data_IF_539634608323
#
_entry.id   IF_539634608323
#
_cell.length_a   1.000
_cell.length_b   1.000
_cell.length_c   1.000
_cell.angle_alpha   90.00
_cell.angle_beta   90.00
_cell.angle_gamma   90.00
#
_symmetry.space_group_name_H-M   'P 1'
#
loop_
_entity.id
_entity.type
_entity.pdbx_description
1 polymer ?
#
# COMPACT_ATOMS: atom_id res chain seq x y z
N UNK A 1 9.89 11.70 -43.38
CA UNK A 1 10.35 10.24 -42.78
C UNK A 1 9.69 10.45 -41.21
N UNK A 2 8.84 10.83 -41.04
CA UNK A 2 7.99 10.69 -39.49
C UNK A 2 8.48 9.65 -38.65
N UNK A 3 9.48 9.48 -37.92
CA UNK A 3 9.51 8.48 -36.86
C UNK A 3 8.96 8.68 -35.77
N UNK A 4 7.66 7.28 -35.82
CA UNK A 4 6.82 7.04 -34.40
C UNK A 4 8.34 6.62 -33.32
N UNK A 5 9.13 7.54 -32.77
CA UNK A 5 9.58 7.14 -31.37
C UNK A 5 8.00 6.94 -30.62
N UNK A 6 7.63 5.44 -30.72
CA UNK A 6 7.12 4.43 -29.37
C UNK A 6 7.86 4.71 -27.95
N UNK A 7 7.90 5.38 -27.63
CA UNK A 7 8.67 5.41 -26.38
C UNK A 7 9.03 3.57 -25.49
N UNK A 8 9.65 3.28 -26.01
CA UNK A 8 9.79 1.64 -25.90
C UNK A 8 10.30 1.52 -24.28
N UNK A 9 10.78 2.75 -23.54
CA UNK A 9 11.03 2.77 -22.34
C UNK A 9 9.94 2.21 -21.50
N UNK A 10 9.20 3.07 -21.01
CA UNK A 10 8.12 3.23 -20.14
C UNK A 10 6.87 1.70 -20.43
N UNK A 11 6.99 0.78 -21.65
CA UNK A 11 6.37 -0.09 -21.78
C UNK A 11 6.77 -1.61 -21.30
N UNK A 12 8.15 -1.02 -21.26
CA UNK A 12 9.15 -2.01 -21.24
C UNK A 12 9.01 -2.41 -19.62
N UNK A 13 9.30 -1.38 -18.75
CA UNK A 13 9.77 -0.97 -17.80
C UNK A 13 8.20 -1.31 -16.67
N UNK A 14 6.59 -0.97 -17.13
CA UNK A 14 5.74 -1.50 -16.53
C UNK A 14 5.49 -3.29 -16.97
N UNK A 15 5.89 -3.65 -17.86
CA UNK A 15 5.94 -5.22 -18.14
C UNK A 15 6.72 -6.04 -17.10
N UNK A 16 8.13 -5.24 -17.28
CA UNK A 16 9.21 -6.14 -16.14
C UNK A 16 8.86 -5.74 -14.80
N UNK A 17 8.36 -5.18 -14.44
CA UNK A 17 7.35 -4.89 -13.39
C UNK A 17 6.56 -5.10 -12.75
N UNK A 18 5.51 -5.69 -13.77
CA UNK A 18 4.34 -5.95 -13.57
C UNK A 18 3.50 -6.84 -12.29
N UNK A 19 4.13 -7.79 -12.46
CA UNK A 19 4.05 -9.30 -10.80
C UNK A 19 4.74 -8.95 -10.16
N UNK A 20 5.76 -8.15 -10.28
CA UNK A 20 6.60 -7.55 -8.42
C UNK A 20 5.57 -6.55 -8.07
N UNK A 21 4.63 -5.62 -8.73
CA UNK A 21 4.22 -4.78 -8.43
C UNK A 21 2.65 -4.92 -7.85
N UNK A 22 1.73 -6.15 -8.30
CA UNK A 22 0.73 -6.66 -8.44
C UNK A 22 1.00 -7.37 -7.30
N UNK A 23 2.14 -8.57 -6.75
CA UNK A 23 2.53 -9.43 -5.62
C UNK A 23 2.31 -7.95 -4.48
N UNK A 24 3.11 -7.18 -4.48
CA UNK A 24 3.35 -5.95 -3.21
C UNK A 24 2.04 -5.70 -2.93
N UNK A 25 1.41 -4.97 -4.01
CA UNK A 25 -0.30 -4.48 -3.81
C UNK A 25 -0.80 -5.51 -3.07
N UNK A 26 -0.76 -6.96 -3.57
CA UNK A 26 -1.52 -7.66 -2.88
C UNK A 26 -1.29 -7.81 -1.60
N UNK A 27 0.18 -7.99 -0.82
CA UNK A 27 0.35 -8.40 0.36
C UNK A 27 -0.08 -7.38 0.84
N UNK A 28 0.29 -5.75 0.19
CA UNK A 28 0.28 -4.58 1.64
C UNK A 28 -1.68 -4.54 1.39
N UNK A 29 -2.64 -5.00 0.77
CA UNK A 29 -4.14 -4.66 0.67
C UNK A 29 -4.21 -5.78 1.89
N UNK A 30 -3.94 -7.16 1.84
CA UNK A 30 -3.46 -8.02 2.67
C UNK A 30 -3.77 -7.69 4.68
N UNK A 31 -2.25 -6.97 4.48
CA UNK A 31 -2.27 -5.84 5.52
C UNK A 31 -3.23 -5.09 5.75
N UNK A 32 -3.54 -3.90 4.66
CA UNK A 32 -4.42 -3.39 5.39
C UNK A 32 -5.72 -3.92 5.60
N UNK A 33 -5.97 -4.76 4.87
CA UNK A 33 -7.41 -5.58 5.23
C UNK A 33 -7.21 -6.18 7.12
N UNK A 34 -5.79 -7.11 7.27
CA UNK A 34 -5.80 -7.14 8.60
C UNK A 34 -5.75 -6.08 9.63
N UNK A 35 -5.58 -4.92 9.63
CA UNK A 35 -5.13 -3.86 10.40
C UNK A 35 -6.39 -3.02 10.47
N UNK A 36 -7.71 -3.04 9.58
CA UNK A 36 -9.03 -2.78 9.36
C UNK A 36 -9.57 -3.99 10.42
N UNK A 37 -9.58 -5.11 10.14
CA UNK A 37 -9.95 -6.33 11.09
C UNK A 37 -10.01 -5.77 12.05
N UNK A 38 -8.64 -5.87 12.57
CA UNK A 38 -8.32 -5.31 14.27
C UNK A 38 -9.22 -4.51 14.74
N UNK A 39 -9.61 -3.03 13.87
CA UNK A 39 -9.95 -1.97 14.30
C UNK A 39 -11.29 -2.67 14.68
N UNK A 40 -11.96 -2.69 13.59
CA UNK A 40 -13.59 -2.83 13.48
C UNK A 40 -14.10 -4.00 14.27
N UNK A 41 -13.37 -4.87 14.78
CA UNK A 41 -14.02 -6.04 15.16
C UNK A 41 -12.88 -6.60 16.24
N UNK A 42 -11.65 -6.46 16.53
CA UNK A 42 -11.26 -6.90 17.71
C UNK A 42 -11.49 -6.07 18.32
N UNK A 43 -11.07 -4.53 18.30
CA UNK A 43 -11.10 -3.88 19.31
C UNK A 43 -12.42 -3.19 19.64
N UNK A 44 -13.49 -3.33 18.41
CA UNK A 44 -14.75 -2.95 18.92
C UNK A 44 -15.14 -4.37 20.07
N UNK A 45 -14.90 -5.35 20.20
CA UNK A 45 -15.32 -5.95 20.79
C UNK A 45 -14.85 -5.93 22.53
N UNK A 46 -13.62 -5.86 22.27
CA UNK A 46 -12.54 -5.26 23.83
C UNK A 46 -13.35 -3.95 24.58
N UNK A 47 -13.44 -2.49 23.77
CA UNK A 47 -14.65 -1.49 24.18
C UNK A 47 -15.63 -2.28 24.51
N UNK A 48 -16.32 -2.85 23.91
CA UNK A 48 -17.54 -3.57 24.23
C UNK A 48 -18.09 -4.83 25.70
N UNK A 49 -16.65 -5.25 26.23
CA UNK A 49 -16.50 -6.16 26.82
C UNK A 49 -15.17 -6.50 26.98
N UNK A 50 -14.17 -5.96 27.60
CA UNK A 50 -12.96 -5.90 28.17
C UNK A 50 -12.93 -7.49 28.94
N UNK A 51 -12.24 -8.40 28.92
CA UNK A 51 -11.85 -9.47 29.72
C UNK A 51 -10.38 -9.82 29.57
N UNK A 52 -10.03 -9.76 30.56
CA UNK A 52 -8.36 -9.79 30.77
C UNK A 52 -8.22 -11.28 30.77
N UNK A 53 -6.57 -11.57 30.28
CA UNK A 53 -6.14 -12.96 29.84
C UNK A 53 -6.90 -13.59 28.81
N UNK A 54 -8.18 -13.29 28.27
CA UNK A 54 -8.47 -13.74 26.96
C UNK A 54 -8.18 -13.28 25.64
N UNK A 55 -7.04 -12.98 25.92
CA UNK A 55 -6.45 -12.43 24.07
C UNK A 55 -5.32 -13.62 23.47
N UNK A 56 -6.21 -14.12 23.03
CA UNK A 56 -4.94 -15.48 22.44
C UNK A 56 -3.84 -14.59 21.74
N UNK A 57 -2.09 -15.14 21.82
CA UNK A 57 -1.40 -14.63 21.44
C UNK A 57 -1.59 -14.42 19.78
N UNK A 58 -0.51 -13.54 19.72
CA UNK A 58 -0.65 -12.67 18.30
C UNK A 58 -0.07 -13.93 17.09
N UNK A 59 0.89 -14.87 17.75
CA UNK A 59 1.26 -15.77 16.69
C UNK A 59 0.25 -17.08 16.95
N UNK A 60 -0.77 -17.69 17.48
CA UNK A 60 -1.09 -18.67 17.83
C UNK A 60 -2.80 -19.08 17.48
N UNK A 61 -3.13 -20.06 16.71
CA UNK A 61 -3.82 -20.24 15.99
C UNK A 61 -5.48 -19.40 15.93
N UNK A 62 -6.62 -19.21 15.92
CA UNK A 62 -7.11 -18.60 15.94
C UNK A 62 -7.07 -16.99 16.06
N UNK A 63 -5.90 -16.47 16.36
CA UNK A 63 -5.75 -15.16 16.33
C UNK A 63 -5.44 -14.25 14.96
N UNK A 64 -6.24 -13.28 14.56
CA UNK A 64 -6.16 -12.78 13.26
C UNK A 64 -5.03 -12.78 12.69
N UNK A 65 -4.58 -12.21 13.60
CA UNK A 65 -2.92 -11.45 13.24
C UNK A 65 -2.22 -12.59 12.82
N UNK A 66 -2.48 -13.87 13.00
CA UNK A 66 -1.36 -15.06 12.35
C UNK A 66 -1.63 -15.03 10.65
N UNK A 67 -2.56 -14.81 10.41
CA UNK A 67 -3.10 -14.86 8.57
C UNK A 67 -2.68 -13.95 8.29
N UNK A 68 -2.62 -12.72 8.63
CA UNK A 68 -2.34 -11.70 7.68
C UNK A 68 -0.66 -10.94 7.99
N UNK A 69 -0.13 -11.45 9.15
CA UNK A 69 1.46 -10.73 10.01
C UNK A 69 2.46 -11.35 8.81
N UNK A 70 2.60 -12.47 8.23
CA UNK A 70 3.76 -12.79 7.30
C UNK A 70 3.58 -12.15 6.30
N UNK A 71 2.16 -11.30 5.51
CA UNK A 71 2.24 -10.73 3.98
C UNK A 71 3.17 -9.14 4.56
N UNK A 72 2.50 -8.57 5.59
CA UNK A 72 3.33 -7.60 5.14
C UNK A 72 4.99 -6.98 5.45
N UNK A 73 5.84 -7.98 6.11
CA UNK A 73 7.34 -8.13 6.06
C UNK A 73 7.74 -8.25 4.21
N UNK A 74 6.83 -9.49 3.72
CA UNK A 74 7.25 -9.75 2.23
C UNK A 74 6.41 -8.47 1.62
N UNK A 75 5.56 -7.79 2.08
CA UNK A 75 5.05 -6.34 1.01
C UNK A 75 5.90 -5.44 0.78
N UNK A 76 6.48 -4.95 2.36
CA UNK A 76 7.94 -4.17 2.62
C UNK A 76 8.80 -4.30 1.70
N UNK A 77 9.38 -5.51 2.00
CA UNK A 77 10.09 -5.97 1.17
C UNK A 77 10.83 -5.87 -0.21
N UNK A 78 9.28 -6.34 -0.70
CA UNK A 78 8.88 -6.25 -2.37
C UNK A 78 8.86 -4.62 -3.35
N UNK A 79 8.26 -3.66 -2.02
CA UNK A 79 8.36 -2.68 -2.63
C UNK A 79 9.64 -2.15 -2.44
N UNK A 80 10.83 -2.38 -1.41
CA UNK A 80 11.65 -1.85 -1.49
C UNK A 80 12.99 -2.27 -2.67
N UNK A 81 12.12 -3.63 -2.98
CA UNK A 81 12.84 -4.09 -4.11
C UNK A 81 12.36 -3.72 -5.66
N UNK A 82 11.47 -2.98 -5.47
CA UNK A 82 10.67 -2.18 -6.75
C UNK A 82 11.61 -0.91 -6.72
N UNK A 83 11.49 -0.12 -5.67
CA UNK A 83 12.14 0.99 -5.74
C UNK A 83 13.38 1.13 -5.79
N UNK A 84 14.72 -0.16 -5.62
CA UNK A 84 15.99 -0.21 -5.89
C UNK A 84 15.70 -0.62 -7.33
N UNK A 85 15.42 -1.74 -8.34
CA UNK A 85 15.17 -1.35 -9.40
C UNK A 85 14.95 -0.47 -9.87
N UNK A 86 14.16 0.50 -9.58
CA UNK A 86 13.62 1.44 -10.25
C UNK A 86 14.68 1.93 -10.76
N UNK A 87 15.28 2.99 -9.39
CA UNK A 87 16.62 3.76 -9.38
C UNK A 87 17.64 3.24 -10.64
N UNK A 88 18.11 2.14 -10.27
CA UNK A 88 19.11 1.34 -11.42
C UNK A 88 19.24 1.34 -12.60
N UNK A 89 17.56 1.25 -13.08
CA UNK A 89 17.29 1.29 -14.37
C UNK A 89 16.70 2.90 -15.20
N UNK A 90 17.31 3.48 -14.21
CA UNK A 90 17.18 5.04 -14.19
C UNK A 90 15.80 5.72 -14.82
N UNK A 91 14.91 4.71 -13.87
CA UNK A 91 13.37 5.28 -14.07
C UNK A 91 13.19 7.04 -13.66
N UNK A 92 12.48 7.59 -13.85
CA UNK A 92 12.16 8.71 -13.86
C UNK A 92 12.25 9.22 -12.09
N UNK A 93 12.60 10.20 -11.64
CA UNK A 93 13.15 10.64 -10.87
C UNK A 93 11.90 10.62 -9.86
N UNK A 94 10.85 11.00 -9.98
CA UNK A 94 9.23 11.27 -9.61
C UNK A 94 8.77 9.74 -9.19
N UNK A 95 8.91 9.06 -9.86
CA UNK A 95 8.68 7.55 -9.81
C UNK A 95 9.45 6.85 -8.60
N UNK A 96 10.68 6.97 -8.48
CA UNK A 96 11.70 6.52 -7.45
C UNK A 96 11.52 7.18 -6.05
N UNK A 97 10.86 8.67 -6.14
CA UNK A 97 10.28 9.41 -4.81
C UNK A 97 9.54 8.86 -4.40
N UNK A 98 8.25 8.23 -5.17
CA UNK A 98 6.93 8.28 -4.96
C UNK A 98 7.29 6.71 -4.21
N UNK A 99 8.05 5.85 -4.14
CA UNK A 99 7.91 4.41 -4.16
C UNK A 99 9.25 5.02 -3.31
N UNK A 100 9.92 5.54 -2.65
CA UNK A 100 10.29 5.63 -1.70
C UNK A 100 9.54 6.85 -0.33
N UNK A 101 9.08 7.73 -0.55
CA UNK A 101 7.56 7.51 -0.19
C UNK A 101 6.80 6.85 0.65
N UNK A 102 6.19 5.60 -0.48
CA UNK A 102 5.50 4.37 0.09
C UNK A 102 6.71 3.71 1.09
N UNK A 103 7.92 3.81 1.23
CA UNK A 103 8.51 2.86 2.03
C UNK A 103 8.40 3.92 3.38
N UNK A 104 9.07 4.91 3.26
CA UNK A 104 8.34 5.58 4.35
C UNK A 104 7.32 5.51 5.31
N UNK A 105 6.04 6.01 4.32
CA UNK A 105 4.70 5.27 4.99
C UNK A 105 4.54 3.92 5.69
N UNK A 106 5.13 3.04 4.75
CA UNK A 106 5.43 1.55 5.54
C UNK A 106 6.64 1.55 6.55
N UNK A 107 7.46 2.23 6.89
CA UNK A 107 8.32 2.26 7.93
C UNK A 107 7.57 2.70 9.29
N UNK A 108 6.67 3.98 8.82
CA UNK A 108 6.03 4.03 10.06
C UNK A 108 4.86 3.35 10.43
N UNK A 109 3.81 2.55 9.34
CA UNK A 109 3.19 1.63 9.72
C UNK A 109 3.54 0.27 10.68
N UNK A 110 5.10 0.04 10.16
CA UNK A 110 5.37 -1.03 10.67
C UNK A 110 6.03 -0.72 12.30
N UNK A 111 6.70 0.59 12.65
CA UNK A 111 6.74 1.16 13.67
C UNK A 111 5.74 0.90 14.99
N UNK A 112 4.58 1.37 14.26
CA UNK A 112 3.29 1.91 15.00
C UNK A 112 2.98 0.34 15.27
N UNK A 113 2.95 -0.29 14.65
CA UNK A 113 2.55 -1.88 14.72
C UNK A 113 3.57 -2.68 16.01
N UNK A 114 4.54 -2.30 15.81
CA UNK A 114 5.54 -2.97 16.56
C UNK A 114 5.49 -2.37 17.94
N UNK A 115 5.21 -1.03 18.20
CA UNK A 115 4.81 -0.34 19.22
C UNK A 115 3.45 -1.09 20.21
N UNK A 116 2.66 -1.22 19.35
CA UNK A 116 1.21 -1.57 19.69
C UNK A 116 1.47 -3.30 20.07
N UNK A 117 2.29 -4.19 18.95
CA UNK A 117 2.42 -5.64 20.00
C UNK A 117 3.68 -5.31 21.00
N UNK A 118 4.47 -4.95 21.23
CA UNK A 118 5.12 -4.53 22.63
C UNK A 118 4.79 -4.10 23.84
N UNK A 119 4.01 -3.18 23.67
CA UNK A 119 3.65 -2.30 24.58
C UNK A 119 1.90 -2.91 25.21
N UNK A 120 1.41 -2.89 24.54
CA UNK A 120 -0.46 -2.81 24.63
C UNK A 120 -0.85 -4.52 24.65
N UNK A 121 -0.20 -5.55 23.40
CA UNK A 121 -0.63 -6.91 23.61
C UNK A 121 -0.27 -7.50 24.65
N UNK A 122 1.08 -7.44 25.59
CA UNK A 122 1.07 -8.05 26.90
C UNK A 122 0.22 -8.08 27.67
N UNK A 123 -0.34 -6.56 27.93
CA UNK A 123 -1.35 -6.63 28.53
C UNK A 123 -2.67 -6.71 28.47
N UNK A 124 -2.95 -7.09 27.31
CA UNK A 124 -4.38 -7.62 27.24
C UNK A 124 -4.42 -9.14 27.47
N UNK A 125 -3.49 -9.71 27.39
CA UNK A 125 -2.95 -11.19 27.74
C UNK A 125 -2.97 -11.23 29.12
N UNK A 126 -2.69 -10.25 30.42
CA UNK A 126 -2.31 -10.53 31.76
C UNK A 126 -3.97 -10.25 32.31
N UNK A 127 -4.03 -11.86 32.80
CA UNK A 127 -5.16 -12.19 33.56
C UNK A 127 -5.01 -11.15 34.97
N UNK A 128 -4.33 -10.33 35.22
CA UNK A 128 -3.98 -9.60 36.40
C UNK A 128 -4.49 -8.15 36.10
N UNK A 129 -4.61 -7.74 34.99
CA UNK A 129 -5.28 -6.55 34.37
C UNK A 129 -6.43 -5.63 34.87
N UNK A 130 -7.17 -4.79 35.16
CA UNK A 130 -8.11 -4.52 35.15
C UNK A 130 -8.79 -3.91 33.78
N UNK A 131 -9.96 -4.17 33.89
CA UNK A 131 -11.32 -4.28 33.13
C UNK A 131 -11.51 -2.58 32.60
N UNK A 132 -10.91 -2.22 32.99
CA UNK A 132 -11.18 0.14 33.13
C UNK A 132 -9.75 0.17 31.89
N UNK A 133 -8.12 -0.08 32.64
CA UNK A 133 -7.23 -0.18 31.93
C UNK A 133 -7.22 -0.94 30.55
N UNK A 134 -7.67 -2.00 30.26
CA UNK A 134 -7.46 -2.70 28.92
C UNK A 134 -8.52 -1.75 28.32
N UNK A 135 -9.85 -0.86 28.31
CA UNK A 135 -10.46 -0.04 27.83
C UNK A 135 -9.80 1.09 27.74
N UNK A 136 -8.87 1.58 28.31
CA UNK A 136 -7.64 2.77 27.93
C UNK A 136 -7.16 2.44 27.16
N UNK A 137 -6.22 0.90 26.92
CA UNK A 137 -5.55 0.34 26.32
C UNK A 137 -6.17 -0.11 24.88
N UNK A 138 -6.96 0.00 24.94
CA UNK A 138 -7.88 -0.69 23.28
C UNK A 138 -8.45 0.81 22.78
N UNK A 139 -8.53 2.15 23.26
CA UNK A 139 -8.11 3.78 23.10
C UNK A 139 -7.09 3.52 22.47
N UNK A 140 -5.95 3.49 23.02
CA UNK A 140 -4.51 3.75 22.59
C UNK A 140 -4.23 2.79 21.52
N UNK A 141 -4.59 1.51 21.54
CA UNK A 141 -4.73 0.57 20.23
C UNK A 141 -5.18 1.57 18.92
N UNK A 142 -6.65 2.04 19.08
CA UNK A 142 -7.39 2.23 18.52
C UNK A 142 -6.32 3.33 17.35
N UNK A 143 -5.96 4.65 17.83
CA UNK A 143 -5.47 5.51 17.57
C UNK A 143 -3.67 5.28 16.91
N UNK A 144 -3.47 4.51 17.27
CA UNK A 144 -2.20 3.86 16.68
C UNK A 144 -2.16 3.02 15.75
N UNK A 145 -3.28 2.50 16.12
CA UNK A 145 -3.24 1.48 14.46
C UNK A 145 -4.00 2.27 13.50
N UNK A 146 -5.01 2.89 13.81
CA UNK A 146 -5.58 3.53 12.97
C UNK A 146 -4.40 4.95 11.91
N UNK A 147 -3.41 5.13 12.70
CA UNK A 147 -2.29 6.20 11.88
C UNK A 147 -1.49 4.62 10.99
N UNK A 148 -1.45 3.26 11.38
CA UNK A 148 -1.03 2.01 10.55
C UNK A 148 -1.91 2.15 9.61
N UNK A 149 -3.11 1.98 9.62
CA UNK A 149 -3.83 1.95 8.52
C UNK A 149 -3.65 3.13 7.34
N UNK A 150 -3.81 4.19 8.04
CA UNK A 150 -3.55 5.38 6.86
C UNK A 150 -2.22 5.49 6.27
N UNK A 151 -1.05 4.85 7.42
CA UNK A 151 -0.06 4.58 6.42
C UNK A 151 0.50 3.43 5.11
N UNK A 152 -0.44 2.88 5.51
CA UNK A 152 0.00 1.48 4.57
C UNK A 152 -1.46 1.77 3.53
N UNK A 153 -2.20 2.19 3.34
CA UNK A 153 -3.25 2.80 2.57
C UNK A 153 -2.51 3.90 1.36
N UNK A 154 -1.36 4.79 2.36
CA UNK A 154 -1.25 5.97 1.35
C UNK A 154 0.19 5.04 0.63
N UNK A 155 0.92 3.81 1.22
CA UNK A 155 1.88 3.28 0.55
C UNK A 155 1.31 2.57 -0.54
N UNK A 156 -0.11 2.04 -0.41
CA UNK A 156 -0.54 1.10 -1.71
C UNK A 156 -1.07 2.37 -2.87
N UNK A 157 -1.24 3.07 -2.21
CA UNK A 157 -2.24 4.09 -3.30
C UNK A 157 -0.69 4.86 -4.31
N UNK A 158 0.62 5.07 -3.33
CA UNK A 158 1.60 5.90 -4.32
C UNK A 158 2.34 4.39 -5.11
N UNK A 159 1.81 3.30 -4.58
CA UNK A 159 2.59 2.29 -5.18
C UNK A 159 1.47 2.17 -6.64
N UNK A 160 0.36 2.39 -6.86
CA UNK A 160 -0.74 2.03 -7.79
C UNK A 160 -0.45 3.30 -9.02
N UNK A 161 -0.55 4.16 -8.13
CA UNK A 161 -0.47 5.51 -8.57
C UNK A 161 0.12 5.89 -9.90
N UNK A 162 1.88 5.54 -9.44
CA UNK A 162 2.94 5.74 -10.13
C UNK A 162 2.68 4.95 -11.72
N UNK A 163 1.92 3.85 -11.40
CA UNK A 163 1.91 3.03 -12.73
C UNK A 163 0.53 3.66 -13.60
N UNK A 164 -0.59 3.72 -12.98
CA UNK A 164 -1.58 4.59 -13.55
C UNK A 164 -0.99 5.71 -14.46
N UNK A 165 -0.22 6.36 -13.87
CA UNK A 165 0.13 8.06 -14.53
C UNK A 165 0.78 7.55 -16.16
N UNK A 166 2.33 6.31 -15.52
CA UNK A 166 2.71 5.86 -16.56
C UNK A 166 2.14 5.24 -17.31
N UNK A 167 0.97 4.24 -17.68
CA UNK A 167 -0.05 4.60 -18.30
C UNK A 167 -0.99 5.35 -18.89
N UNK A 168 -1.11 6.45 -18.63
CA UNK A 168 -1.63 7.35 -19.37
C UNK A 168 -0.95 8.28 -20.06
N UNK A 169 0.10 8.66 -19.57
CA UNK A 169 1.15 9.36 -20.69
C UNK A 169 1.30 8.80 -22.16
N UNK A 170 1.52 7.33 -22.03
CA UNK A 170 2.03 6.55 -22.83
C UNK A 170 0.57 5.93 -24.12
N UNK A 171 -0.89 6.82 -23.08
CA UNK A 171 -2.06 6.61 -24.38
C UNK A 171 -1.72 8.06 -24.96
N UNK A 172 -1.62 9.21 -24.44
CA UNK A 172 -1.39 10.38 -25.13
C UNK A 172 -0.39 10.59 -26.05
N UNK A 173 -0.07 9.74 -26.94
CA UNK A 173 0.60 9.97 -28.07
C UNK A 173 0.19 11.23 -28.59
N UNK A 174 1.29 12.01 -29.50
CA UNK A 174 1.83 12.88 -30.33
C UNK A 174 -0.32 13.22 -30.94
N UNK A 175 -0.71 14.56 -30.45
CA UNK A 175 -2.32 14.59 -31.16
C UNK A 175 -1.76 14.30 -32.73
N UNK A 176 -2.67 13.22 -33.42
CA UNK A 176 -2.38 12.94 -34.82
C UNK A 176 -2.76 14.79 -35.18
N UNK A 177 -1.70 14.42 -36.14
CA UNK A 177 -1.90 16.56 -37.00
C UNK A 177 -3.24 16.01 -38.07
N UNK A 178 -3.88 17.31 -37.17
CA UNK A 178 -5.30 17.43 -37.98
C UNK A 178 -5.14 17.13 -39.74
N UNK A 179 -5.75 16.08 -40.22
CA UNK A 179 -5.56 15.68 -41.84
C UNK A 179 -5.89 16.85 -42.10
N UNK A 180 -5.16 16.84 -42.97
CA UNK A 180 -5.37 18.73 -44.13
C UNK A 180 -6.46 18.55 -44.57
N UNK A 181 -7.59 19.20 -44.29
CA UNK A 181 -8.80 19.24 -45.06
C UNK A 181 -8.49 19.68 -46.38
N UNK A 182 -8.89 18.44 -47.44
CA UNK A 182 -8.68 18.00 -49.01
C UNK A 182 -9.50 19.25 -49.20
N UNK A 183 -8.89 19.93 -49.63
CA UNK A 183 -9.67 21.03 -50.28
C UNK A 183 -10.82 20.17 -51.36
N UNK A 184 -11.86 20.61 -51.09
CA UNK A 184 -13.46 20.36 -51.65
C UNK A 184 -12.90 21.88 -53.19
N UNK A 185 -12.28 20.98 -54.04
CA UNK A 185 -12.23 22.41 -55.46
C UNK A 185 -13.79 22.16 -55.50
N UNK A 186 -13.99 23.31 -55.37
CA UNK A 186 -15.14 24.44 -56.03
C UNK A 186 -15.38 24.12 -57.61
N UNK A 187 -16.49 23.80 -58.24
CA UNK A 187 -16.77 23.17 -59.76
C UNK A 187 -16.70 24.85 -60.46
N UNK A 188 -16.22 24.85 -61.43
CA UNK A 188 -15.74 25.71 -62.37
C UNK A 188 -16.82 26.29 -63.23
N UNK A 189 -18.03 27.35 -63.15
CA UNK A 189 -18.72 27.31 -63.64
C UNK A 189 -18.34 28.24 -65.28
#
# INVERSE_FOLDING_TARGET
MSGTTTDPTGSALLRSTRVLTLVAALCLAVQLFGNLYEELVSNVAVLARPQPGEAVGALDAGSPLYYYLPWAPVGVILVAVLAHRMAVRGAPGWVVRRLRLALAALAVAVAAKALLISSVNPRFRDPAEEAATLRELAVVWAGVNGVAIVAVAVALTLLLSWRARVADHGVSGPARPAAPLVGVSAPSS
#
